data_IF_608554434007
#
_entry.id   IF_608554434007
#
_cell.length_a   1.000
_cell.length_b   1.000
_cell.length_c   1.000
_cell.angle_alpha   90.00
_cell.angle_beta   90.00
_cell.angle_gamma   90.00
#
_symmetry.space_group_name_H-M   'P 1'
#
loop_
_entity.id
_entity.type
_entity.pdbx_description
1 polymer ?
#
# COMPACT_ATOMS: atom_id res chain seq x y z
N UNK A 1 -2.54 -23.00 5.12
CA UNK A 1 -2.31 -21.62 5.18
C UNK A 1 -1.37 -20.65 4.02
N UNK A 2 -0.09 -21.90 3.65
CA UNK A 2 0.06 -20.59 2.32
C UNK A 2 -0.39 -21.12 1.26
N UNK A 3 -0.59 -22.25 0.74
CA UNK A 3 -1.54 -22.93 -0.28
C UNK A 3 -3.11 -21.67 -0.16
N UNK A 4 -3.75 -21.59 0.95
CA UNK A 4 -4.69 -20.95 0.78
C UNK A 4 -4.93 -19.54 0.46
N UNK A 5 -3.36 -18.93 1.01
CA UNK A 5 -3.05 -17.75 0.88
C UNK A 5 -2.83 -17.29 -0.68
N UNK A 6 -2.10 -18.10 -1.04
CA UNK A 6 -1.39 -18.55 -2.79
C UNK A 6 -3.09 -18.34 -3.99
N UNK A 7 -3.91 -19.00 -3.45
CA UNK A 7 -4.93 -19.67 -3.98
C UNK A 7 -6.06 -18.27 -4.15
N UNK A 8 -6.27 -17.94 -2.62
CA UNK A 8 -6.87 -16.59 -2.05
C UNK A 8 -6.28 -15.44 -3.26
N UNK A 9 -5.27 -15.38 -2.81
CA UNK A 9 -4.57 -14.53 -4.00
C UNK A 9 -4.79 -14.21 -5.47
N UNK A 10 -4.58 -15.77 -6.06
CA UNK A 10 -5.01 -15.75 -7.00
C UNK A 10 -6.26 -15.33 -8.08
N UNK A 11 -7.24 -16.14 -6.90
CA UNK A 11 -8.58 -15.37 -7.14
C UNK A 11 -9.57 -13.75 -6.72
N UNK A 12 -8.88 -12.94 -6.22
CA UNK A 12 -8.58 -11.93 -5.74
C UNK A 12 -8.80 -10.59 -7.08
N UNK A 13 -10.33 -10.31 -7.85
CA UNK A 13 -10.29 -9.19 -8.57
C UNK A 13 -10.45 -9.92 -10.35
N UNK A 14 -10.04 -11.85 -9.82
CA UNK A 14 -10.20 -12.18 -11.34
C UNK A 14 -11.38 -12.15 -12.25
N UNK A 15 -12.97 -11.75 -11.09
CA UNK A 15 -14.42 -11.07 -12.11
C UNK A 15 -13.82 -9.68 -13.06
N UNK A 16 -12.95 -9.14 -12.65
CA UNK A 16 -13.06 -7.52 -12.38
C UNK A 16 -12.54 -7.44 -14.09
N UNK A 17 -13.07 -6.45 -14.77
CA UNK A 17 -12.32 -6.08 -15.87
C UNK A 17 -10.99 -5.68 -15.69
N UNK A 18 -10.17 -5.49 -16.58
CA UNK A 18 -8.75 -5.06 -16.25
C UNK A 18 -8.70 -4.25 -15.92
N UNK A 19 -8.95 -2.66 -16.63
CA UNK A 19 -9.28 -1.34 -16.61
C UNK A 19 -10.03 -0.94 -15.12
N UNK A 20 -10.92 -2.14 -14.54
CA UNK A 20 -12.06 -1.80 -13.35
C UNK A 20 -10.85 -1.97 -12.06
N UNK A 21 -10.08 -3.21 -12.46
CA UNK A 21 -9.27 -3.60 -11.54
C UNK A 21 -7.80 -2.49 -11.60
N UNK A 22 -7.61 -1.97 -12.56
CA UNK A 22 -6.30 -1.02 -12.05
C UNK A 22 -6.95 0.30 -11.45
N UNK A 23 -8.03 0.82 -12.06
CA UNK A 23 -8.23 1.71 -11.18
C UNK A 23 -9.25 1.30 -9.54
N UNK A 24 -9.53 0.35 -9.46
CA UNK A 24 -9.26 -0.34 -8.25
C UNK A 24 -7.81 -0.30 -7.16
N UNK A 25 -6.93 -1.06 -7.84
CA UNK A 25 -5.56 -0.55 -7.43
C UNK A 25 -5.31 0.51 -7.24
N UNK A 26 -5.64 2.10 -7.72
CA UNK A 26 -5.36 3.23 -7.72
C UNK A 26 -5.74 3.63 -6.09
N UNK A 27 -6.93 2.97 -5.66
CA UNK A 27 -7.90 2.92 -4.33
C UNK A 27 -6.89 2.48 -2.98
N UNK A 28 -6.65 1.25 -3.40
CA UNK A 28 -5.78 0.22 -2.68
C UNK A 28 -4.13 1.28 -2.50
N UNK A 29 -3.75 1.75 -3.16
CA UNK A 29 -2.55 2.91 -2.93
C UNK A 29 -2.74 3.83 -2.12
N UNK A 30 -3.91 4.56 -2.51
CA UNK A 30 -4.38 5.47 -1.30
C UNK A 30 -4.46 4.84 0.18
N UNK A 31 -5.18 4.08 -0.11
CA UNK A 31 -5.75 3.00 1.21
C UNK A 31 -4.48 2.70 1.89
N UNK A 32 -3.63 2.20 1.38
CA UNK A 32 -1.93 1.39 1.45
C UNK A 32 -1.09 2.53 2.40
N UNK A 33 -0.94 3.74 1.58
CA UNK A 33 -0.26 5.12 2.14
C UNK A 33 -1.03 5.80 3.45
N UNK A 34 -2.30 5.84 3.35
CA UNK A 34 -3.06 6.11 4.59
C UNK A 34 -2.93 4.91 5.95
N UNK A 35 -2.91 3.84 6.09
CA UNK A 35 -2.53 2.84 7.22
C UNK A 35 -0.79 2.80 7.27
N UNK A 36 -0.10 2.87 6.01
CA UNK A 36 1.08 3.52 6.22
C UNK A 36 1.64 4.19 7.15
N UNK A 37 1.12 5.55 6.88
CA UNK A 37 1.12 6.65 7.61
C UNK A 37 0.51 6.68 8.87
N UNK A 38 -0.42 6.08 9.31
CA UNK A 38 -1.16 5.59 10.64
C UNK A 38 -0.18 4.91 11.42
N UNK A 39 0.51 3.61 11.10
CA UNK A 39 1.64 3.15 11.65
C UNK A 39 2.89 4.01 12.03
N UNK A 40 2.91 5.12 11.41
CA UNK A 40 4.22 5.90 11.91
C UNK A 40 3.50 7.30 12.84
N UNK A 41 2.28 7.05 13.10
CA UNK A 41 1.56 7.70 13.94
C UNK A 41 1.39 9.80 13.22
N UNK A 42 1.07 8.95 11.92
CA UNK A 42 0.71 10.06 11.35
C UNK A 42 -0.86 9.92 10.28
N UNK A 43 -1.56 11.26 10.56
CA UNK A 43 -3.26 10.85 10.24
C UNK A 43 -3.16 11.74 9.31
N UNK A 44 -2.81 11.62 7.98
CA UNK A 44 -3.23 12.07 6.64
C UNK A 44 -4.15 11.19 5.80
N UNK A 45 -5.46 12.22 6.23
CA UNK A 45 -6.64 11.41 5.52
C UNK A 45 -6.50 11.19 4.06
N UNK A 46 -7.56 10.28 3.52
CA UNK A 46 -7.22 10.01 2.10
C UNK A 46 -7.86 11.23 1.45
N UNK A 47 -8.83 12.16 1.49
CA UNK A 47 -9.09 13.18 1.15
C UNK A 47 -7.93 14.08 1.15
N UNK A 48 -6.86 14.28 2.02
CA UNK A 48 -5.75 14.96 1.87
C UNK A 48 -4.47 14.24 1.06
N UNK A 49 -4.41 12.95 0.80
CA UNK A 49 -3.58 12.20 0.29
C UNK A 49 -4.69 12.63 -1.29
N UNK A 50 -5.40 12.49 -1.55
CA UNK A 50 -5.94 12.90 -2.68
C UNK A 50 -5.52 14.25 -3.56
N UNK A 51 -5.83 15.66 -2.73
CA UNK A 51 -5.44 16.67 -2.57
C UNK A 51 -4.28 16.80 -3.02
N UNK A 52 -3.29 16.04 -2.29
CA UNK A 52 -1.48 15.93 -2.58
C UNK A 52 -1.50 15.30 -3.93
N UNK A 53 -1.95 14.07 -4.20
CA UNK A 53 -1.51 13.89 -5.51
C UNK A 53 -2.42 14.57 -6.91
N UNK A 54 -3.28 16.03 -6.37
CA UNK A 54 -3.74 17.05 -7.39
C UNK A 54 -2.67 17.89 -7.44
N UNK A 55 -1.97 18.02 -6.85
CA UNK A 55 -0.58 19.42 -6.35
C UNK A 55 -1.58 20.15 -5.47
N UNK A 56 -2.37 20.16 -5.39
CA UNK A 56 -3.22 20.94 -3.79
C UNK A 56 -2.67 20.60 -2.75
N UNK A 57 -1.50 21.26 -1.58
CA UNK A 57 -0.62 21.28 -0.87
C UNK A 57 -1.34 22.21 0.41
N UNK A 58 -1.55 22.01 2.03
CA UNK A 58 -1.73 23.13 2.75
C UNK A 58 -0.93 23.94 2.84
N UNK A 59 -0.91 24.63 3.59
CA UNK A 59 -0.42 26.11 4.10
C UNK A 59 1.00 26.04 5.53
N UNK A 60 0.35 25.35 5.98
CA UNK A 60 0.70 24.47 7.15
C UNK A 60 2.04 23.77 6.83
N UNK A 61 3.19 23.99 7.38
CA UNK A 61 4.49 23.16 6.75
C UNK A 61 4.29 21.70 7.18
N UNK A 62 3.54 21.41 7.98
CA UNK A 62 3.60 20.20 8.92
C UNK A 62 2.88 18.96 8.14
N UNK A 63 1.70 19.92 7.87
CA UNK A 63 0.62 18.96 6.92
C UNK A 63 0.67 19.03 5.56
N UNK A 64 1.83 20.21 4.89
CA UNK A 64 2.64 20.34 3.72
C UNK A 64 3.45 19.08 3.47
N UNK A 65 4.37 18.70 4.96
CA UNK A 65 5.31 17.74 4.69
C UNK A 65 4.33 15.87 4.52
N UNK A 66 3.45 15.81 5.98
CA UNK A 66 2.89 14.40 5.32
C UNK A 66 2.19 14.80 4.53
N UNK A 67 1.22 15.47 3.86
CA UNK A 67 1.12 15.25 2.09
C UNK A 67 2.32 15.16 1.30
N UNK A 68 3.31 15.40 1.43
CA UNK A 68 3.72 15.37 0.44
C UNK A 68 5.09 13.58 0.77
N UNK A 69 5.21 13.27 1.91
CA UNK A 69 5.01 12.01 2.15
C UNK A 69 4.19 10.67 1.59
N UNK A 70 3.13 11.13 1.83
CA UNK A 70 1.92 10.60 1.19
C UNK A 70 1.88 10.07 -0.41
N UNK A 71 2.08 11.08 -1.06
CA UNK A 71 2.19 11.43 -2.49
C UNK A 71 3.40 10.68 -2.69
N UNK A 72 4.52 10.92 -2.31
CA UNK A 72 5.57 9.94 -2.36
C UNK A 72 5.65 8.68 -2.56
N UNK A 73 4.89 8.31 -1.36
CA UNK A 73 4.26 7.09 -1.56
C UNK A 73 3.58 6.00 -2.28
N UNK A 74 2.41 7.03 -2.47
CA UNK A 74 1.35 6.83 -3.61
C UNK A 74 2.46 6.56 -5.15
N UNK A 75 3.28 7.80 -5.55
CA UNK A 75 3.93 7.27 -6.55
C UNK A 75 5.06 6.56 -6.97
N UNK A 76 5.42 5.54 -5.39
CA UNK A 76 6.49 4.95 -5.19
C UNK A 76 5.86 3.39 -5.21
N UNK A 77 5.09 3.09 -4.62
CA UNK A 77 4.06 1.93 -5.26
C UNK A 77 3.37 2.11 -6.28
N UNK A 78 3.11 3.34 -7.10
CA UNK A 78 2.74 2.95 -8.37
C UNK A 78 3.95 2.81 -9.41
N UNK A 79 5.06 2.71 -9.28
CA UNK A 79 5.95 2.34 -9.82
C UNK A 79 6.69 0.93 -9.84
N UNK A 80 6.49 0.24 -8.37
CA UNK A 80 6.56 -0.81 -8.28
C UNK A 80 5.63 -1.67 -8.61
N UNK A 81 4.57 -1.56 -9.07
CA UNK A 81 3.77 -2.40 -9.60
C UNK A 81 3.20 -1.83 -10.68
N UNK A 82 4.07 -0.80 -11.49
CA UNK A 82 4.09 -1.11 -12.75
C UNK A 82 5.63 -2.02 -13.34
N UNK A 83 6.18 -1.73 -12.67
CA UNK A 83 7.48 -2.84 -13.12
C UNK A 83 6.72 -4.23 -12.58
N UNK A 84 6.14 -4.50 -11.74
CA UNK A 84 5.61 -5.86 -11.23
C UNK A 84 4.68 -6.40 -12.45
N UNK A 85 4.11 -5.22 -13.18
CA UNK A 85 2.88 -5.82 -14.32
C UNK A 85 3.52 -6.43 -14.96
N UNK A 86 5.31 -5.80 -15.22
CA UNK A 86 5.53 -5.45 -16.74
C UNK A 86 6.74 -6.63 -16.69
N UNK A 87 6.61 -7.20 -15.69
CA UNK A 87 7.81 -8.69 -14.99
C UNK A 87 9.17 -8.25 -15.13
N UNK A 88 9.62 -6.44 -14.32
CA UNK A 88 11.12 -5.80 -14.99
C UNK A 88 11.01 -5.16 -13.34
N UNK A 89 10.22 -6.01 -12.47
CA UNK A 89 10.96 -5.76 -10.91
C UNK A 89 12.06 -6.33 -10.35
N UNK A 90 12.84 -5.72 -10.13
CA UNK A 90 14.38 -6.09 -9.55
C UNK A 90 14.24 -6.84 -8.38
N UNK A 91 15.13 -7.72 -7.78
CA UNK A 91 15.38 -8.48 -6.65
C UNK A 91 14.33 -7.35 -5.42
N UNK A 92 13.52 -8.00 -4.72
CA UNK A 92 13.03 -6.53 -3.71
C UNK A 92 13.77 -6.99 -2.91
N UNK A 93 14.74 -7.61 -2.56
CA UNK A 93 15.26 -7.76 -0.97
C UNK A 93 16.66 -7.32 -1.81
N UNK A 94 17.15 -6.51 -2.85
CA UNK A 94 18.47 -6.51 -3.22
C UNK A 94 18.88 -5.02 -2.32
N UNK A 95 19.81 -4.62 -2.12
CA UNK A 95 20.37 -3.67 -1.62
C UNK A 95 20.47 -1.95 -2.63
N UNK A 96 20.64 -2.74 -3.74
CA UNK A 96 19.91 -1.64 -5.14
C UNK A 96 18.56 -1.00 -4.52
N UNK A 97 17.99 -2.00 -5.49
CA UNK A 97 16.33 -1.57 -4.93
C UNK A 97 16.08 -1.04 -3.63
N UNK A 98 16.17 -1.34 -2.31
CA UNK A 98 16.35 -0.69 -1.46
C UNK A 98 16.55 0.61 -1.23
N UNK A 99 17.83 1.23 -1.39
CA UNK A 99 18.45 2.20 -1.41
C UNK A 99 17.43 2.97 -2.56
N UNK A 100 17.24 2.30 -3.66
CA UNK A 100 16.03 2.72 -4.68
C UNK A 100 14.48 3.14 -3.95
N UNK A 101 14.14 2.57 -3.51
CA UNK A 101 12.77 2.98 -2.70
C UNK A 101 13.13 4.17 -1.80
N UNK A 102 14.14 4.42 -1.04
CA UNK A 102 14.35 4.96 -0.35
C UNK A 102 14.82 6.50 -1.14
N UNK A 103 15.00 6.36 -1.84
CA UNK A 103 15.41 7.53 -2.62
C UNK A 103 14.60 8.18 -3.73
N UNK A 104 13.99 7.27 -3.83
CA UNK A 104 12.39 7.47 -4.91
C UNK A 104 11.31 8.28 -3.37
N UNK A 105 11.18 7.90 -2.33
CA UNK A 105 10.54 8.43 -1.52
C UNK A 105 10.83 9.88 -1.21
N UNK A 106 12.21 9.80 -0.81
CA UNK A 106 12.57 11.12 -0.58
C UNK A 106 12.57 12.58 -1.45
N UNK A 107 12.52 11.70 -2.91
CA UNK A 107 12.90 12.30 -4.14
C UNK A 107 12.05 13.68 -4.34
N UNK A 108 12.78 14.89 -3.81
CA UNK A 108 12.45 16.42 -3.85
C UNK A 108 11.63 16.64 -3.05
N UNK A 109 12.36 16.14 -1.82
CA UNK A 109 11.69 15.91 -0.33
C UNK A 109 12.47 17.73 0.08
N UNK A 110 11.61 18.23 0.58
CA UNK A 110 11.86 19.54 1.46
C UNK A 110 13.02 19.23 2.13
N UNK A 111 13.96 20.20 2.57
CA UNK A 111 15.12 20.18 3.51
C UNK A 111 14.72 19.82 5.12
N UNK A 112 13.51 20.47 5.15
CA UNK A 112 12.98 20.16 6.61
C UNK A 112 12.31 18.66 6.74
N UNK A 113 12.10 17.66 5.82
CA UNK A 113 12.40 16.93 5.98
C UNK A 113 13.40 15.72 5.98
N UNK A 114 14.24 16.44 5.41
CA UNK A 114 15.59 15.17 5.62
C UNK A 114 16.42 16.13 6.62
N UNK A 115 15.93 16.69 7.75
CA UNK A 115 16.89 17.18 8.64
C UNK A 115 16.19 16.56 9.95
N UNK A 116 16.90 14.98 10.73
CA UNK A 116 16.42 14.43 12.14
C UNK A 116 17.19 14.97 12.76
N UNK A 117 16.00 15.27 14.12
CA UNK A 117 16.23 16.03 15.11
C UNK A 117 16.26 14.84 16.45
N UNK A 118 17.81 14.65 17.02
CA UNK A 118 18.12 13.60 18.06
C UNK A 118 18.13 15.15 19.50
N UNK A 119 18.33 14.17 20.09
CA UNK A 119 17.81 14.82 21.82
C UNK A 119 19.36 15.77 21.70
N UNK A 120 20.31 15.55 21.23
CA UNK A 120 21.39 16.08 21.37
C UNK A 120 22.33 16.52 19.84
N UNK A 121 21.71 16.42 18.80
CA UNK A 121 22.45 16.99 17.80
C UNK A 121 21.34 16.61 16.30
N UNK A 122 21.33 17.22 15.18
CA UNK A 122 20.83 17.61 13.70
C UNK A 122 21.28 17.02 12.79
N UNK A 123 20.94 16.05 12.47
CA UNK A 123 21.33 14.58 11.73
C UNK A 123 20.71 14.99 10.30
N UNK A 124 21.47 14.94 9.08
CA UNK A 124 21.14 15.36 7.63
C UNK A 124 21.48 13.87 7.07
N UNK A 125 19.96 13.71 6.60
CA UNK A 125 19.38 12.32 6.18
C UNK A 125 19.99 12.32 4.69
N UNK A 126 20.91 11.46 3.74
CA UNK A 126 20.76 11.82 2.33
C UNK A 126 20.68 10.48 1.74
N UNK A 127 18.87 11.16 0.85
CA UNK A 127 18.16 10.06 0.36
C UNK A 127 18.78 8.91 -0.22
N UNK A 128 18.84 7.55 -0.25
CA UNK A 128 19.13 6.38 -0.59
C UNK A 128 20.38 6.23 -0.31
N UNK A 129 20.82 6.27 1.02
CA UNK A 129 21.82 6.08 1.90
C UNK A 129 21.92 5.76 2.90
N UNK A 130 22.51 4.61 3.46
CA UNK A 130 22.93 3.87 4.30
C UNK A 130 23.40 4.68 5.84
N UNK A 131 22.54 4.94 7.04
CA UNK A 131 23.24 5.01 7.93
C UNK A 131 24.80 4.54 8.35
N UNK A 132 25.75 5.45 8.62
CA UNK A 132 27.61 4.69 8.64
C UNK A 132 28.41 5.37 9.45
N UNK A 133 28.21 6.56 9.60
CA UNK A 133 28.47 7.28 11.21
C UNK A 133 27.89 7.10 12.43
N UNK A 134 29.00 6.78 13.27
CA UNK A 134 28.81 6.66 14.96
C UNK A 134 27.84 7.38 15.75
N UNK A 135 27.32 8.38 15.03
CA UNK A 135 26.52 9.80 15.27
C UNK A 135 25.42 9.46 14.85
N UNK A 136 24.85 8.35 13.87
CA UNK A 136 23.74 8.13 13.18
C UNK A 136 23.06 6.89 14.08
N UNK A 137 23.74 6.19 14.99
CA UNK A 137 23.15 5.39 15.97
C UNK A 137 22.22 6.05 16.44
N UNK A 138 21.20 4.89 16.25
CA UNK A 138 19.73 5.12 16.84
C UNK A 138 19.04 4.06 17.59
N UNK A 139 17.83 4.66 18.01
CA UNK A 139 17.52 3.90 19.23
C UNK A 139 15.80 3.72 18.71
N UNK A 140 14.94 2.74 18.50
CA UNK A 140 13.54 2.43 18.02
C UNK A 140 12.45 2.02 19.07
N UNK A 141 12.33 3.35 20.13
CA UNK A 141 11.51 2.88 21.33
C UNK A 141 12.60 1.98 22.25
N UNK A 142 12.15 0.61 22.30
CA UNK A 142 13.22 -0.24 23.61
C UNK A 142 13.98 -1.02 22.49
N UNK A 143 14.18 -0.79 20.69
CA UNK A 143 15.07 -1.93 19.89
C UNK A 143 16.01 -1.19 19.90
N UNK A 144 16.90 -1.47 20.17
CA UNK A 144 18.37 -1.23 19.70
C UNK A 144 18.74 -1.59 18.68
N UNK A 145 18.90 -0.79 17.12
CA UNK A 145 19.41 -1.99 15.92
C UNK A 145 20.58 -2.20 16.23
N UNK A 146 21.54 -3.03 15.01
CA UNK A 146 23.19 -2.51 15.03
C UNK A 146 23.94 -1.70 14.98
N UNK A 147 24.68 -1.14 15.25
CA UNK A 147 25.43 0.22 14.77
C UNK A 147 25.45 0.64 13.77
N UNK A 148 25.61 1.94 13.39
CA UNK A 148 25.78 2.18 12.28
C UNK A 148 26.76 1.65 11.16
N UNK A 149 27.94 1.48 11.86
CA UNK A 149 29.47 1.09 11.40
C UNK A 149 29.10 -0.27 11.05
N UNK A 150 27.95 -1.04 11.28
CA UNK A 150 27.76 -2.68 10.52
C UNK A 150 26.43 -2.65 9.70
N UNK A 151 26.00 -1.63 9.32
CA UNK A 151 24.54 -2.02 9.04
C UNK A 151 24.97 -1.89 7.48
N UNK A 152 25.93 -1.67 6.87
CA UNK A 152 26.29 -2.13 5.36
C UNK A 152 26.80 -3.47 5.23
N UNK A 153 27.51 -4.13 6.20
CA UNK A 153 27.75 -5.56 6.72
C UNK A 153 26.01 -6.61 6.49
N UNK A 154 25.34 -6.15 7.34
CA UNK A 154 24.05 -6.39 7.67
C UNK A 154 22.83 -6.74 6.52
N UNK A 155 23.40 -5.76 5.53
CA UNK A 155 22.24 -5.55 4.51
C UNK A 155 23.16 -6.44 3.88
N UNK A 156 24.12 -6.38 3.42
CA UNK A 156 24.76 -7.48 2.34
C UNK A 156 24.20 -8.62 2.89
N UNK A 157 24.36 -9.39 3.88
CA UNK A 157 23.79 -10.51 4.44
C UNK A 157 22.43 -10.50 3.97
N UNK A 158 21.60 -9.51 4.56
CA UNK A 158 20.17 -9.50 4.27
C UNK A 158 19.83 -9.85 2.79
N UNK A 159 20.79 -9.53 1.52
CA UNK A 159 20.60 -9.14 0.22
C UNK A 159 20.69 -11.38 0.01
N UNK A 160 21.72 -11.48 0.70
CA UNK A 160 22.57 -12.99 -0.08
C UNK A 160 21.00 -13.63 0.54
N UNK A 161 20.85 -13.55 1.64
CA UNK A 161 19.75 -14.09 2.67
C UNK A 161 18.08 -14.59 2.06
N UNK A 162 17.70 -13.59 1.73
CA UNK A 162 16.44 -12.98 1.00
C UNK A 162 16.89 -12.95 -0.43
N UNK A 163 17.44 -13.36 -1.21
CA UNK A 163 17.90 -13.64 -2.81
C UNK A 163 16.76 -14.71 -2.61
N UNK A 164 15.61 -14.94 -2.87
CA UNK A 164 14.45 -16.05 -2.84
C UNK A 164 14.13 -16.46 -4.38
N UNK A 165 14.53 -15.31 -5.52
CA UNK A 165 13.77 -15.61 -6.52
C UNK A 165 13.69 -17.25 -7.21
N UNK A 166 15.28 -17.83 -6.91
CA UNK A 166 15.70 -19.42 -6.96
C UNK A 166 14.75 -20.23 -6.30
N UNK A 167 14.36 -19.50 -4.93
CA UNK A 167 13.30 -21.11 -3.86
C UNK A 167 11.75 -21.03 -4.78
N UNK A 168 11.41 -22.32 -3.80
CA UNK A 168 10.11 -22.11 -4.52
C UNK A 168 9.05 -21.16 -3.72
N UNK A 169 7.50 -21.46 -4.31
CA UNK A 169 6.53 -20.47 -4.16
C UNK A 169 6.16 -20.41 -2.56
N UNK A 170 6.21 -21.47 -1.42
CA UNK A 170 6.12 -21.97 -0.04
C UNK A 170 7.45 -20.46 0.44
N UNK A 171 8.85 -20.73 -0.07
CA UNK A 171 9.41 -20.03 0.78
C UNK A 171 9.59 -18.93 0.50
N UNK A 172 9.15 -18.41 -0.89
CA UNK A 172 9.23 -17.17 -1.24
C UNK A 172 8.09 -16.60 -0.04
N UNK A 173 6.84 -16.78 0.14
CA UNK A 173 5.99 -16.38 0.37
C UNK A 173 6.23 -16.32 2.21
N UNK A 174 6.69 -17.22 2.88
CA UNK A 174 7.57 -17.20 3.85
C UNK A 174 8.45 -16.11 4.29
N UNK A 175 9.43 -16.22 3.68
CA UNK A 175 10.29 -15.20 3.44
C UNK A 175 10.26 -13.43 3.53
N UNK A 176 8.75 -13.05 2.82
CA UNK A 176 8.37 -11.78 2.88
C UNK A 176 8.07 -11.47 4.42
N UNK A 177 7.45 -12.35 5.10
CA UNK A 177 7.42 -11.83 6.50
C UNK A 177 8.79 -11.60 7.24
N UNK A 178 9.84 -12.53 7.00
CA UNK A 178 11.39 -12.51 7.52
C UNK A 178 12.10 -11.47 7.50
N UNK A 179 11.44 -11.25 6.09
CA UNK A 179 12.13 -9.75 5.53
C UNK A 179 11.87 -8.79 6.32
N UNK A 180 10.49 -8.71 6.08
CA UNK A 180 10.21 -7.45 6.53
C UNK A 180 10.78 -6.96 8.23
N UNK A 181 10.59 -8.21 9.15
CA UNK A 181 10.73 -8.51 10.56
C UNK A 181 12.51 -7.91 10.59
N UNK A 182 13.29 -8.79 9.50
CA UNK A 182 14.69 -8.53 9.64
C UNK A 182 15.17 -7.01 9.02
N UNK A 183 14.48 -6.82 8.10
CA UNK A 183 14.92 -5.30 7.91
C UNK A 183 14.48 -4.00 8.66
N UNK A 184 13.32 -4.27 9.55
CA UNK A 184 13.48 -3.46 10.87
C UNK A 184 13.96 -3.42 12.04
N UNK A 185 14.18 -4.67 12.11
CA UNK A 185 15.44 -4.66 12.51
C UNK A 185 17.01 -3.92 12.79
N UNK A 186 17.00 -4.13 11.40
CA UNK A 186 18.29 -3.87 10.72
C UNK A 186 18.29 -2.09 11.01
N UNK A 187 17.18 -1.67 10.67
CA UNK A 187 16.59 -0.50 10.95
C UNK A 187 17.78 0.54 9.91
N UNK A 188 18.06 0.40 8.25
CA UNK A 188 19.83 0.42 8.11
C UNK A 188 19.21 2.41 7.63
N UNK A 189 18.47 2.84 8.01
CA UNK A 189 18.12 4.10 7.40
C UNK A 189 17.99 5.30 8.68
N UNK A 190 18.48 6.52 8.42
CA UNK A 190 18.41 7.51 9.40
C UNK A 190 16.44 8.07 9.83
N UNK A 191 15.60 7.87 8.89
CA UNK A 191 14.29 7.49 8.68
C UNK A 191 13.63 7.02 7.73
N UNK A 192 12.37 6.77 7.45
CA UNK A 192 11.44 6.45 6.32
C UNK A 192 11.81 4.39 6.59
N UNK A 193 12.55 3.81 7.32
CA UNK A 193 12.62 2.03 7.44
C UNK A 193 11.01 2.00 7.55
N UNK A 194 9.82 2.51 8.27
CA UNK A 194 9.03 1.57 8.32
C UNK A 194 8.51 1.55 6.79
N UNK A 195 8.58 3.17 6.44
CA UNK A 195 7.75 3.33 5.18
C UNK A 195 8.55 2.54 3.91
N UNK A 196 9.52 2.28 3.76
CA UNK A 196 10.57 1.17 2.75
C UNK A 196 10.42 -0.25 3.18
N UNK A 197 10.21 -0.32 4.50
CA UNK A 197 10.29 -2.38 4.76
C UNK A 197 8.94 -2.38 4.28
N UNK A 198 7.77 -1.83 4.07
CA UNK A 198 5.73 -2.26 3.73
C UNK A 198 6.26 -1.82 2.32
N UNK A 199 6.80 -0.95 1.28
CA UNK A 199 6.74 -0.75 0.14
C UNK A 199 7.81 -2.07 -0.72
N UNK A 200 8.97 -2.49 0.11
CA UNK A 200 9.72 -3.64 -0.12
C UNK A 200 8.66 -5.14 -0.03
N UNK A 201 8.17 -4.87 1.15
CA UNK A 201 6.89 -6.40 1.41
C UNK A 201 5.94 -6.27 0.19
N UNK A 202 5.39 -5.28 -0.18
CA UNK A 202 4.61 -5.19 -1.27
C UNK A 202 5.34 -6.25 -2.53
N UNK A 203 6.82 -4.96 -2.84
CA UNK A 203 7.37 -6.05 -3.92
C UNK A 203 7.61 -6.98 -4.42
N UNK A 204 8.01 -7.62 -2.99
CA UNK A 204 7.98 -9.25 -2.40
C UNK A 204 6.91 -10.08 -2.80
N UNK A 205 6.22 -9.68 -2.28
CA UNK A 205 4.37 -9.92 -2.55
C UNK A 205 4.36 -9.98 -4.59
N UNK A 206 4.69 -9.51 -5.05
CA UNK A 206 4.51 -9.10 -6.49
C UNK A 206 5.81 -10.38 -7.47
N UNK A 207 6.89 -10.52 -6.00
CA UNK A 207 7.97 -11.65 -6.84
C UNK A 207 7.73 -12.68 -6.33
N UNK A 208 6.79 -12.80 -5.31
CA UNK A 208 6.12 -14.13 -4.61
C UNK A 208 5.11 -14.99 -6.02
N UNK A 209 4.30 -13.81 -6.57
CA UNK A 209 3.41 -13.38 -7.42
C UNK A 209 1.59 -13.94 -6.56
N UNK A 210 1.61 -13.19 -5.44
CA UNK A 210 0.47 -13.03 -4.20
C UNK A 210 0.06 -11.69 -4.21
N UNK A 211 0.10 -10.42 -4.83
CA UNK A 211 0.48 -9.05 -5.11
C UNK A 211 -1.30 -9.21 -5.64
N UNK A 212 -2.07 -9.78 -6.06
CA UNK A 212 -3.26 -9.55 -6.70
C UNK A 212 -2.93 -8.88 -8.17
N UNK A 213 -2.24 -8.47 -8.40
CA UNK A 213 -2.17 -6.74 -9.22
C UNK A 213 -2.15 -5.75 -8.34
N UNK A 214 -2.33 -5.57 -7.03
CA UNK A 214 -2.06 -4.48 -6.60
C UNK A 214 -3.25 -4.46 -6.04
N UNK A 215 -4.34 -5.56 -5.73
CA UNK A 215 -5.59 -5.61 -5.29
C UNK A 215 -5.30 -5.36 -3.67
N UNK A 216 -4.32 -5.72 -2.96
CA UNK A 216 -4.52 -5.72 -1.85
C UNK A 216 -2.87 -4.95 -1.30
N UNK A 217 -2.71 -5.13 0.42
CA UNK A 217 -1.50 -4.46 0.94
C UNK A 217 -1.72 -4.92 2.18
N UNK A 218 -0.50 -5.15 2.70
CA UNK A 218 -0.17 -5.44 4.11
C UNK A 218 -0.53 -4.41 5.17
N UNK A 219 -0.63 -2.80 4.72
CA UNK A 219 -0.27 -1.76 5.85
C UNK A 219 -1.83 -1.93 6.51
N UNK A 220 -2.82 -1.79 5.95
CA UNK A 220 -3.73 -2.06 6.62
C UNK A 220 -4.17 -3.44 8.01
N UNK A 221 -3.89 -4.36 7.43
CA UNK A 221 -3.68 -5.40 8.31
C UNK A 221 -2.45 -5.26 9.47
N UNK A 222 -1.29 -4.58 9.47
CA UNK A 222 -0.51 -4.01 10.26
C UNK A 222 -1.11 -3.34 11.58
N UNK A 223 -1.63 -1.77 10.76
CA UNK A 223 -2.32 -0.84 11.15
C UNK A 223 -3.36 -1.54 12.72
N UNK A 224 -3.96 -2.39 11.91
CA UNK A 224 -5.18 -2.86 12.61
C UNK A 224 -4.96 -3.61 13.54
N UNK A 225 -4.19 -4.96 13.25
CA UNK A 225 -3.96 -6.34 13.91
C UNK A 225 -4.60 -7.11 13.55
N UNK A 226 -4.87 -8.41 14.24
CA UNK A 226 -5.25 -9.66 13.80
C UNK A 226 -6.73 -9.24 15.15
N UNK A 227 -6.47 -8.72 16.32
CA UNK A 227 -7.30 -8.43 17.54
C UNK A 227 -6.93 -7.19 18.03
N UNK A 228 -6.01 -6.56 18.08
CA UNK A 228 -5.86 -5.35 18.21
C UNK A 228 -4.78 -4.48 17.41
N UNK A 229 -5.07 -3.20 17.83
CA UNK A 229 -3.53 -2.01 16.78
C UNK A 229 -2.67 -2.16 17.33
N UNK A 230 -2.66 -2.74 18.56
CA UNK A 230 -1.26 -3.34 19.07
C UNK A 230 -0.24 -4.43 18.77
N UNK A 231 -1.26 -5.09 18.38
CA UNK A 231 -0.34 -6.40 17.79
C UNK A 231 0.92 -6.56 16.87
N UNK A 232 0.53 -5.53 15.68
CA UNK A 232 2.29 -5.42 14.98
C UNK A 232 3.07 -5.33 15.77
N UNK A 233 2.67 -4.36 16.84
CA UNK A 233 4.09 -3.86 17.48
C UNK A 233 4.50 -4.75 18.54
N UNK A 234 3.75 -5.48 19.08
CA UNK A 234 4.31 -6.61 20.03
C UNK A 234 4.72 -7.65 19.28
N UNK A 235 3.86 -7.79 18.26
CA UNK A 235 4.88 -9.23 17.77
C UNK A 235 6.30 -9.12 16.62
N UNK A 236 6.83 -7.66 16.71
CA UNK A 236 7.79 -6.98 16.31
C UNK A 236 8.81 -7.33 17.74
N UNK A 237 8.16 -6.77 18.61
CA UNK A 237 8.93 -6.66 19.97
C UNK A 237 9.19 -8.76 20.23
N UNK A 238 8.13 -9.19 20.26
CA UNK A 238 8.34 -10.84 20.27
C UNK A 238 9.84 -11.55 19.11
N UNK A 239 9.60 -11.06 17.93
CA UNK A 239 10.69 -11.79 17.39
C UNK A 239 12.09 -11.07 17.23
N UNK A 240 12.01 -10.21 18.37
CA UNK A 240 13.62 -9.87 19.03
C UNK A 240 13.86 -10.26 20.10
N UNK A 241 12.95 -11.31 20.44
CA UNK A 241 13.18 -11.71 21.86
C UNK A 241 15.21 -12.62 21.56
N UNK A 242 15.70 -12.62 22.60
CA UNK A 242 16.86 -13.52 22.91
C UNK A 242 16.20 -15.13 22.69
N UNK A 243 17.07 -15.79 22.11
CA UNK A 243 17.14 -17.49 22.27
C UNK A 243 17.18 -17.79 24.12
N UNK A 244 16.46 -19.22 23.20
CA UNK A 244 15.91 -19.86 25.00
C UNK A 244 16.98 -20.79 24.73
N UNK A 245 18.06 -20.81 24.41
CA UNK A 245 19.14 -22.34 24.23
C UNK A 245 19.80 -22.49 23.17
N UNK A 246 20.17 -23.54 23.63
CA UNK A 246 21.46 -23.59 22.30
C UNK A 246 20.43 -24.22 20.81
N UNK A 247 19.36 -24.68 21.01
CA UNK A 247 18.80 -25.23 19.80
C UNK A 247 17.42 -24.05 19.19
N UNK A 248 17.22 -22.90 20.03
CA UNK A 248 16.40 -22.27 19.83
C UNK A 248 17.34 -20.75 18.89
N UNK A 249 18.01 -21.39 18.01
CA UNK A 249 18.71 -19.83 17.98
C UNK A 249 19.25 -19.49 16.19
N UNK A 250 19.13 -18.03 15.97
CA UNK A 250 19.48 -17.55 14.87
C UNK A 250 20.36 -16.38 15.05
N UNK A 251 21.54 -16.54 15.90
CA UNK A 251 22.67 -15.85 16.20
C UNK A 251 21.93 -15.73 17.67
N UNK A 252 21.70 -14.47 18.28
CA UNK A 252 21.88 -14.10 19.71
C UNK A 252 19.67 -14.27 19.62
N UNK A 253 19.15 -14.33 18.59
CA UNK A 253 17.67 -14.03 18.56
C UNK A 253 16.66 -15.54 18.56
N UNK A 254 15.34 -15.78 19.06
CA UNK A 254 14.46 -16.96 19.42
C UNK A 254 14.39 -17.06 17.60
N UNK A 255 14.48 -18.06 16.60
CA UNK A 255 13.93 -18.80 15.97
C UNK A 255 12.60 -19.61 16.06
N UNK A 256 12.14 -20.04 17.01
CA UNK A 256 10.66 -19.89 17.71
C UNK A 256 9.85 -18.74 17.81
N UNK A 257 10.30 -17.53 18.35
CA UNK A 257 9.70 -16.16 18.24
C UNK A 257 9.75 -15.50 16.85
N UNK A 258 10.44 -15.78 15.68
CA UNK A 258 10.64 -15.51 14.63
C UNK A 258 9.38 -16.09 13.80
N UNK A 259 9.47 -17.80 13.76
CA UNK A 259 8.19 -17.97 13.42
C UNK A 259 6.89 -18.36 13.63
N UNK A 260 6.71 -17.49 15.25
CA UNK A 260 5.53 -17.10 15.63
C UNK A 260 5.21 -15.83 15.07
N UNK A 261 5.84 -14.91 14.70
CA UNK A 261 5.82 -13.52 14.13
C UNK A 261 5.27 -13.92 12.42
N UNK A 262 6.27 -15.24 12.00
CA UNK A 262 5.57 -15.44 10.50
C UNK A 262 4.43 -15.79 10.27
N UNK A 263 3.87 -16.77 11.26
CA UNK A 263 2.73 -17.20 10.89
C UNK A 263 1.59 -16.29 11.17
N UNK A 264 1.95 -15.08 12.17
CA UNK A 264 0.75 -13.91 12.18
C UNK A 264 0.48 -13.41 11.42
N UNK A 265 1.94 -12.99 10.73
CA UNK A 265 1.98 -12.21 9.65
C UNK A 265 1.31 -12.57 8.40
N UNK A 266 1.83 -13.48 8.12
CA UNK A 266 0.66 -14.69 7.26
C UNK A 266 -0.81 -14.71 7.43
N UNK A 267 -1.14 -14.77 8.56
CA UNK A 267 -2.59 -14.51 8.76
C UNK A 267 -3.25 -13.02 8.77
N UNK A 268 -2.14 -12.11 8.99
CA UNK A 268 -2.37 -10.65 8.75
C UNK A 268 -2.69 -10.65 7.37
N UNK A 269 -1.77 -11.06 5.85
CA UNK A 269 -2.24 -11.35 4.40
C UNK A 269 -3.93 -11.84 4.40
N UNK A 270 -3.44 -12.89 4.93
CA UNK A 270 -4.90 -14.06 4.11
C UNK A 270 -6.41 -13.01 4.77
N UNK A 271 -6.58 -12.56 6.39
CA UNK A 271 -7.37 -11.28 6.55
C UNK A 271 -7.27 -10.10 5.54
N UNK A 272 -6.46 -9.60 5.11
CA UNK A 272 -6.42 -8.60 4.06
C UNK A 272 -6.91 -9.21 2.28
N UNK A 273 -6.54 -9.91 1.94
CA UNK A 273 -6.83 -10.49 1.07
C UNK A 273 -8.43 -11.18 1.29
N UNK A 274 -8.78 -11.96 2.02
CA UNK A 274 -9.91 -11.85 2.43
C UNK A 274 -11.44 -10.53 2.66
N UNK A 275 -10.64 -9.65 3.33
CA UNK A 275 -11.29 -8.71 3.16
C UNK A 275 -11.67 -7.73 1.51
N UNK A 276 -10.49 -7.61 1.25
CA UNK A 276 -10.44 -7.01 -0.24
C UNK A 276 -11.27 -7.79 -1.19
N UNK A 277 -11.09 -9.12 -0.99
CA UNK A 277 -11.87 -10.14 -2.00
C UNK A 277 -13.26 -10.00 -1.70
N UNK A 278 -14.19 -9.49 -0.52
CA UNK A 278 -15.43 -9.40 -0.16
C UNK A 278 -16.04 -7.77 -0.76
N UNK A 279 -14.67 -6.91 -0.63
CA UNK A 279 -15.14 -5.46 -1.24
C UNK A 279 -14.98 -5.51 -2.54
N UNK A 280 -14.55 -6.39 -3.46
CA UNK A 280 -14.22 -6.52 -4.88
C UNK A 280 -14.60 -7.12 -5.43
N UNK A 281 -15.73 -8.00 -4.79
CA UNK A 281 -16.59 -9.12 -5.31
C UNK A 281 -17.59 -8.32 -6.27
N UNK A 282 -17.70 -8.47 -7.69
CA UNK A 282 -18.44 -7.77 -8.75
C UNK A 282 -19.86 -7.83 -8.05
N UNK A 283 -20.81 -8.17 -7.91
CA UNK A 283 -22.20 -8.27 -7.69
C UNK A 283 -22.07 -7.25 -6.44
N UNK A 284 -21.80 -7.44 -5.37
CA UNK A 284 -21.32 -6.67 -4.35
C UNK A 284 -21.45 -5.41 -4.32
N UNK A 285 -20.50 -5.04 -5.31
CA UNK A 285 -20.03 -3.33 -5.58
C UNK A 285 -20.70 -3.45 -6.39
N UNK A 286 -21.81 -3.86 -7.43
CA UNK A 286 -22.64 -3.47 -8.39
C UNK A 286 -23.81 -3.22 -7.85
N UNK A 287 -24.34 -3.82 -6.75
CA UNK A 287 -25.46 -3.25 -5.91
C UNK A 287 -24.93 -1.85 -4.95
N UNK A 288 -23.87 -1.86 -4.39
CA UNK A 288 -23.71 -0.84 -3.81
C UNK A 288 -23.12 0.52 -4.83
N UNK A 289 -23.26 0.48 -5.77
CA UNK A 289 -22.48 1.41 -7.04
C UNK A 289 -24.52 1.90 -7.46
N UNK A 290 -24.94 1.11 -7.25
CA UNK A 290 -26.27 1.47 -7.49
C UNK A 290 -27.20 1.81 -6.03
N UNK A 291 -27.16 1.49 -5.16
CA UNK A 291 -27.69 1.91 -3.88
C UNK A 291 -26.75 3.73 -3.98
N UNK A 292 -25.37 3.27 -4.04
CA UNK A 292 -25.14 5.34 -4.02
C UNK A 292 -25.46 6.36 -4.66
N UNK A 293 -26.12 5.97 -6.16
CA UNK A 293 -26.71 6.78 -7.01
C UNK A 293 -27.92 6.99 -6.47
N UNK A 294 -28.51 5.72 -6.39
CA UNK A 294 -30.21 5.86 -5.69
C UNK A 294 -30.41 7.13 -4.32
N UNK A 295 -29.36 7.03 -3.76
CA UNK A 295 -29.14 7.75 -2.01
C UNK A 295 -29.08 9.08 -2.49
N UNK A 296 -28.27 9.38 -3.96
CA UNK A 296 -27.13 10.79 -4.31
C UNK A 296 -28.85 11.55 -4.02
N UNK A 297 -28.68 13.01 -3.69
CA UNK A 297 -30.03 13.87 -4.07
C UNK A 297 -29.30 14.48 -5.59
N UNK A 298 -28.16 14.42 -5.80
CA UNK A 298 -27.49 15.10 -7.00
C UNK A 298 -27.38 14.61 -8.68
N UNK A 299 -27.89 13.19 -8.68
CA UNK A 299 -27.92 12.19 -9.42
C UNK A 299 -29.16 11.75 -9.40
N UNK A 300 -29.30 11.76 -10.84
CA UNK A 300 -30.67 10.28 -11.38
C UNK A 300 -30.49 9.51 -11.37
N UNK A 301 -31.13 8.21 -10.94
CA UNK A 301 -31.18 7.03 -10.84
C UNK A 301 -30.75 5.71 -12.11
N UNK A 302 -30.97 6.76 -13.42
CA UNK A 302 -30.61 6.42 -14.61
C UNK A 302 -28.94 6.12 -14.50
N UNK A 303 -28.34 7.22 -14.03
CA UNK A 303 -26.85 7.32 -13.99
C UNK A 303 -26.05 6.03 -13.33
N UNK A 304 -27.17 4.63 -12.09
CA UNK A 304 -26.49 3.70 -12.12
C UNK A 304 -25.74 2.93 -13.08
N UNK A 305 -26.71 2.35 -14.17
CA UNK A 305 -26.59 2.04 -15.54
C UNK A 305 -25.00 2.81 -16.05
N UNK A 306 -24.38 3.86 -16.24
CA UNK A 306 -23.66 4.07 -16.29
C UNK A 306 -22.08 3.37 -15.46
N UNK A 307 -22.70 3.45 -14.26
CA UNK A 307 -21.35 2.99 -13.31
C UNK A 307 -21.25 1.70 -13.54
N UNK A 308 -22.36 0.68 -13.61
CA UNK A 308 -22.24 -0.72 -13.85
C UNK A 308 -22.04 -1.19 -15.36
N UNK A 309 -22.21 -0.02 -16.28
CA UNK A 309 -21.19 -0.29 -17.56
C UNK A 309 -19.88 0.25 -17.50
N UNK A 310 -19.46 0.87 -16.55
CA UNK A 310 -18.19 1.19 -16.60
C UNK A 310 -17.20 0.39 -15.52
N UNK A 311 -17.99 -0.55 -14.76
CA UNK A 311 -17.82 -1.42 -14.51
C UNK A 311 -17.34 -2.64 -14.42
N UNK A 312 -18.51 -3.00 -15.58
CA UNK A 312 -18.40 -4.43 -16.57
C UNK A 312 -17.51 -4.08 -17.39
N UNK A 313 -17.40 -3.35 -18.00
CA UNK A 313 -16.48 -3.19 -19.30
C UNK A 313 -15.57 -2.35 -19.68
N UNK A 314 -14.89 -2.05 -18.13
CA UNK A 314 -13.54 -0.74 -17.54
C UNK A 314 -14.18 0.45 -18.06
N UNK A 315 -14.81 0.39 -19.29
CA UNK A 315 -14.65 2.05 -19.94
C UNK A 315 -15.84 2.01 -21.15
N UNK A 316 -16.82 2.92 -21.34
CA UNK A 316 -17.43 3.14 -22.63
C UNK A 316 -17.39 4.67 -23.03
N UNK A 317 -17.73 4.79 -24.44
CA UNK A 317 -17.36 5.80 -25.47
C UNK A 317 -18.53 6.89 -24.83
N UNK A 318 -18.08 8.34 -25.15
CA UNK A 318 -19.30 8.92 -24.38
C UNK A 318 -20.50 9.10 -25.53
N UNK A 319 -20.61 8.58 -27.18
CA UNK A 319 -21.69 8.58 -27.67
C UNK A 319 -22.65 7.34 -27.12
N UNK A 320 -22.43 6.17 -26.70
CA UNK A 320 -23.77 5.22 -26.25
C UNK A 320 -24.13 5.88 -24.57
N UNK A 321 -23.61 7.13 -24.03
CA UNK A 321 -24.66 7.33 -22.56
C UNK A 321 -26.41 7.37 -23.60
N UNK A 322 -26.90 7.51 -24.32
CA UNK A 322 -28.16 7.37 -24.19
C UNK A 322 -28.38 6.48 -24.78
N UNK A 323 -27.83 5.05 -25.06
CA UNK A 323 -27.73 3.55 -25.39
C UNK A 323 -27.89 2.98 -24.12
N UNK A 324 -27.27 3.18 -22.97
CA UNK A 324 -26.69 2.45 -21.79
C UNK A 324 -28.24 3.24 -21.22
N UNK A 325 -28.20 4.06 -21.09
CA UNK A 325 -29.16 4.93 -20.00
C UNK A 325 -30.23 4.75 -20.44
N UNK A 326 -30.93 4.87 -21.74
CA UNK A 326 -32.18 4.69 -22.69
C UNK A 326 -32.93 6.82 -22.41
N UNK A 327 -32.09 7.28 -22.08
CA UNK A 327 -32.82 8.73 -22.03
C UNK A 327 -32.05 9.28 -23.37
N UNK A 328 -33.30 10.41 -24.18
CA UNK A 328 -32.83 11.12 -24.84
C UNK A 328 -31.83 12.00 -24.81
N UNK A 329 -31.10 11.97 -25.89
CA UNK A 329 -29.00 12.48 -26.14
C UNK A 329 -28.76 13.98 -25.32
N UNK A 330 -29.26 14.56 -25.35
CA UNK A 330 -29.12 16.01 -24.32
C UNK A 330 -29.67 15.71 -22.91
N UNK A 331 -30.18 14.71 -22.59
CA UNK A 331 -30.55 14.27 -21.30
C UNK A 331 -29.38 13.74 -20.79
N UNK A 332 -29.28 12.62 -21.75
CA UNK A 332 -28.29 11.44 -21.33
C UNK A 332 -27.11 12.41 -21.35
N UNK A 333 -26.32 12.98 -21.95
CA UNK A 333 -25.19 13.87 -21.60
C UNK A 333 -25.25 14.60 -20.66
N UNK A 334 -26.46 15.41 -20.18
CA UNK A 334 -26.35 16.30 -18.94
C UNK A 334 -26.01 15.18 -17.50
N UNK A 335 -26.93 14.14 -17.77
CA UNK A 335 -26.66 12.70 -16.58
C UNK A 335 -25.02 12.47 -16.59
N UNK A 336 -24.16 12.19 -17.74
CA UNK A 336 -22.93 11.93 -18.06
C UNK A 336 -22.01 13.38 -17.14
N UNK A 337 -22.53 14.46 -17.38
CA UNK A 337 -21.90 15.53 -16.55
C UNK A 337 -21.88 15.83 -15.43
N UNK A 338 -23.03 14.86 -14.94
CA UNK A 338 -23.29 15.35 -13.91
C UNK A 338 -22.29 14.07 -12.80
N UNK A 339 -22.00 13.19 -13.31
CA UNK A 339 -21.48 11.93 -12.54
C UNK A 339 -20.00 12.11 -12.91
N UNK A 340 -19.44 12.73 -14.04
CA UNK A 340 -18.63 13.55 -14.35
C UNK A 340 -17.91 14.31 -13.50
N UNK A 341 -18.31 15.48 -13.11
CA UNK A 341 -18.39 16.48 -12.04
C UNK A 341 -18.50 15.96 -10.72
N UNK A 342 -18.89 14.47 -10.15
CA UNK A 342 -18.66 13.71 -9.15
C UNK A 342 -17.75 13.34 -8.80
N UNK A 343 -16.76 13.32 -9.90
CA UNK A 343 -15.84 12.33 -10.04
C UNK A 343 -16.09 10.64 -10.18
N UNK A 344 -16.72 10.35 -10.05
CA UNK A 344 -17.54 9.10 -10.04
C UNK A 344 -17.12 8.11 -11.49
N UNK A 345 -17.29 9.29 -12.37
CA UNK A 345 -15.98 8.56 -13.78
C UNK A 345 -15.17 9.56 -14.11
N UNK A 346 -14.31 9.09 -15.01
CA UNK A 346 -12.93 10.04 -15.51
C UNK A 346 -12.57 9.59 -17.04
N UNK A 347 -12.19 10.60 -17.76
CA UNK A 347 -11.79 10.01 -18.96
C UNK A 347 -10.25 10.72 -18.95
N UNK A 348 -8.96 9.91 -19.53
CA UNK A 348 -7.74 10.56 -19.70
C UNK A 348 -7.60 11.32 -20.84
N UNK A 349 -8.56 11.81 -21.29
CA UNK A 349 -8.69 13.03 -22.66
C UNK A 349 -10.41 13.50 -22.56
N UNK A 350 -9.89 15.33 -23.26
CA UNK A 350 -11.36 15.66 -22.77
C UNK A 350 -12.75 15.25 -23.43
N UNK A 351 -12.26 14.40 -24.51
CA UNK A 351 -13.61 13.26 -25.58
C UNK A 351 -13.26 11.95 -25.94
N UNK A 352 -12.35 11.39 -24.68
CA UNK A 352 -11.84 9.96 -24.55
C UNK A 352 -13.26 9.08 -24.11
N UNK A 353 -13.27 8.00 -23.92
CA UNK A 353 -13.94 6.70 -23.49
C UNK A 353 -13.82 7.24 -21.27
N UNK A 354 -14.95 6.59 -21.02
CA UNK A 354 -14.72 7.32 -19.54
C UNK A 354 -14.75 5.94 -19.01
N UNK A 355 -14.42 6.19 -17.97
CA UNK A 355 -13.73 4.41 -16.82
C UNK A 355 -14.40 5.36 -15.20
N UNK A 356 -14.59 4.02 -14.45
CA UNK A 356 -15.29 4.66 -12.95
C UNK A 356 -13.31 4.94 -12.26
N UNK A 357 -13.83 5.85 -11.19
CA UNK A 357 -13.13 6.51 -10.32
C UNK A 357 -14.37 6.19 -8.79
N UNK A 358 -13.38 6.52 -7.72
CA UNK A 358 -13.68 6.75 -6.22
C UNK A 358 -13.26 7.22 -6.09
N UNK A 359 -14.02 8.60 -5.57
CA UNK A 359 -13.62 9.91 -4.81
C UNK A 359 -13.35 9.51 -3.29
N UNK A 360 -13.00 10.56 -2.74
CA UNK A 360 -13.11 10.62 -1.43
C UNK A 360 -14.30 10.48 -0.33
N UNK A 361 -15.24 11.37 -1.28
CA UNK A 361 -16.78 11.39 -0.57
C UNK A 361 -17.56 10.24 -0.66
N UNK A 362 -17.14 9.56 -1.78
CA UNK A 362 -17.78 8.02 -2.04
C UNK A 362 -17.25 6.98 -1.33
N UNK A 363 -16.16 6.99 -0.64
CA UNK A 363 -15.36 6.16 0.03
C UNK A 363 -16.13 4.99 0.94
N UNK A 364 -17.07 5.51 1.57
CA UNK A 364 -17.60 4.69 2.91
C UNK A 364 -18.97 4.15 2.20
N UNK A 365 -19.21 4.37 1.79
CA UNK A 365 -20.84 4.11 0.95
C UNK A 365 -20.26 3.05 -0.22
N UNK A 366 -19.30 3.21 -1.04
CA UNK A 366 -18.90 2.24 -1.53
C UNK A 366 -17.80 1.29 -1.21
N UNK A 367 -16.96 1.30 -0.40
CA UNK A 367 -16.32 0.64 0.39
C UNK A 367 -16.50 0.71 1.57
N UNK A 368 -17.24 -0.06 2.23
CA UNK A 368 -17.75 -0.50 3.78
C UNK A 368 -16.27 -0.70 4.20
N UNK A 369 -15.70 -0.26 5.67
CA UNK A 369 -14.87 -0.31 6.73
C UNK A 369 -13.38 -0.24 5.99
N UNK A 370 -13.53 0.46 4.93
CA UNK A 370 -12.04 0.15 4.43
C UNK A 370 -10.96 1.22 4.31
N UNK A 371 -11.83 2.48 5.75
CA UNK A 371 -11.10 3.55 6.46
C UNK A 371 -11.80 3.32 7.95
N UNK A 372 -10.97 3.58 8.84
CA UNK A 372 -12.06 3.62 10.38
C UNK A 372 -12.63 4.89 10.20
N UNK A 373 -14.25 4.44 10.84
CA UNK A 373 -14.90 5.60 10.93
C UNK A 373 -15.02 6.68 11.79
N UNK A 374 -14.62 7.96 11.53
CA UNK A 374 -14.08 9.17 12.09
C UNK A 374 -14.58 9.61 13.04
#
# INVERSE_FOLDING_TARGET
MIADLAASSATLGKALHPRTAANLADQVRVMNTYYSNLIEGHNTRPRDIERALAGEFDEDQGRRNLQLEAAAHVRVQREVDRMGNQGALPPPASREFILWLHREFYRGAPQSMLLIKTEQTELRMEPGEWRSHPEENINVGRHVPPTSASVAEFMRYFEERFRVQSMGRATQIMAIAAAHHRFNYIHPFLDGNGRVSRLMTHAMAWSANISSRGLWSISRGLARGLESRTDYKKMMDLADSPREGDLDGRGNLSQKALQEFVVWFLRVCQDQIAFMSGLFELDSLMERLKAYVLTNPHLKPEGAALLQEALIRGEFDRGEVSRITGLPERTARRLLNDVLNMGLLASETPKGAVSLRFPAEALEELFPRLYPRT
#
